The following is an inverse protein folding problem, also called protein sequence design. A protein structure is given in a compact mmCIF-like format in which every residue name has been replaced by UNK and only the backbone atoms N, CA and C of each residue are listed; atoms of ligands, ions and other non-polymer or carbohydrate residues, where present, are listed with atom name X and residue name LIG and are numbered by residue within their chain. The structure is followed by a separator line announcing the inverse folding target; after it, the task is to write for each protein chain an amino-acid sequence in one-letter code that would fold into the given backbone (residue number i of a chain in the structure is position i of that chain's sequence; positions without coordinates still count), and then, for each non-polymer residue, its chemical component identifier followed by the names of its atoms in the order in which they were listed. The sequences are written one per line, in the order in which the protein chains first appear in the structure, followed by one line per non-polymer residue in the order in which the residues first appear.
data_IF_939420037333
#
_entry.id   IF_939420037333
#
_cell.length_a   1.000
_cell.length_b   1.000
_cell.length_c   1.000
_cell.angle_alpha   90.00
_cell.angle_beta   90.00
_cell.angle_gamma   90.00
#
_symmetry.space_group_name_H-M   'P 1'
#
loop_
_entity.id
_entity.type
_entity.pdbx_description
1 polymer ?
#
# COMPACT_ATOMS: atom_id res chain seq x y z
N UNK A 1 -24.09 16.97 1.99
CA UNK A 1 -23.92 15.42 2.73
C UNK A 1 -22.31 15.54 2.99
N UNK A 2 -21.73 15.70 4.38
CA UNK A 2 -20.54 15.73 5.30
C UNK A 2 -19.32 14.93 4.90
N UNK A 3 -18.42 15.31 4.17
CA UNK A 3 -17.44 14.36 3.90
C UNK A 3 -17.35 13.37 4.82
N UNK A 4 -17.34 12.15 5.17
CA UNK A 4 -17.53 11.22 6.01
C UNK A 4 -15.92 10.91 6.01
N UNK A 5 -14.79 11.21 7.04
CA UNK A 5 -13.71 10.58 7.20
C UNK A 5 -13.78 9.62 6.54
N UNK A 6 -13.16 9.24 5.36
CA UNK A 6 -12.96 7.91 5.21
C UNK A 6 -11.83 7.24 6.08
N UNK A 7 -12.07 6.42 6.50
CA UNK A 7 -11.33 5.18 7.39
C UNK A 7 -9.50 4.51 6.33
N UNK A 8 -8.57 5.78 6.79
CA UNK A 8 -7.76 5.24 6.21
C UNK A 8 -6.47 3.83 7.36
N UNK A 9 -6.43 2.95 6.45
CA UNK A 9 -5.33 2.55 6.89
C UNK A 9 -4.34 2.60 6.49
N UNK A 10 -2.51 2.74 7.63
CA UNK A 10 -1.43 1.84 7.08
C UNK A 10 -0.63 0.86 7.00
N UNK A 11 -0.34 0.41 5.89
CA UNK A 11 0.01 -1.06 6.08
C UNK A 11 1.67 -1.02 5.76
N UNK A 12 2.35 -1.74 6.93
CA UNK A 12 3.73 -1.72 6.96
C UNK A 12 4.52 -2.82 6.61
N UNK A 13 4.99 -3.62 5.84
CA UNK A 13 5.32 -4.89 5.76
C UNK A 13 6.88 -4.90 5.93
N UNK A 14 6.89 -6.44 6.77
CA UNK A 14 8.11 -6.99 6.49
C UNK A 14 8.87 -6.87 5.58
N UNK A 15 10.27 -6.93 5.35
CA UNK A 15 10.94 -7.17 3.49
C UNK A 15 11.12 -8.54 3.32
N UNK A 16 10.22 -8.88 3.18
CA UNK A 16 9.84 -10.97 2.92
C UNK A 16 8.94 -10.92 2.16
N UNK A 17 8.92 -12.03 1.05
CA UNK A 17 7.93 -12.14 0.09
C UNK A 17 6.34 -12.91 0.98
N UNK A 18 7.03 -13.74 1.88
CA UNK A 18 5.41 -14.42 2.61
C UNK A 18 4.66 -13.21 3.75
N UNK A 19 5.77 -12.36 3.67
CA UNK A 19 5.16 -10.80 4.43
C UNK A 19 4.27 -9.87 3.24
N UNK A 20 5.19 -9.22 2.18
CA UNK A 20 4.58 -8.70 1.39
C UNK A 20 3.52 -9.20 0.83
N UNK A 21 3.34 -10.39 0.21
CA UNK A 21 2.12 -10.74 -0.78
C UNK A 21 0.64 -11.01 0.22
N UNK A 22 0.84 -11.74 1.33
CA UNK A 22 -0.13 -12.00 2.35
C UNK A 22 -0.70 -10.38 2.75
N UNK A 23 0.03 -9.46 2.93
CA UNK A 23 -0.33 -8.09 3.81
C UNK A 23 -0.89 -7.23 2.39
N UNK A 24 -0.53 -7.51 1.36
CA UNK A 24 -1.07 -6.92 0.00
C UNK A 24 -2.23 -7.29 -0.49
N UNK A 25 -2.56 -8.60 -0.21
CA UNK A 25 -3.68 -9.19 -0.26
C UNK A 25 -4.83 -8.39 0.65
N UNK A 26 -4.61 -9.07 1.46
CA UNK A 26 -5.05 -7.84 3.04
C UNK A 26 -5.88 -6.62 2.81
N UNK A 27 -4.50 -5.95 2.32
CA UNK A 27 -5.05 -4.48 1.44
C UNK A 27 -6.05 -4.32 0.95
N UNK A 28 -5.63 -5.02 -0.19
CA UNK A 28 -6.71 -5.07 -1.30
C UNK A 28 -8.14 -5.59 -1.07
N UNK A 29 -8.21 -6.32 0.08
CA UNK A 29 -9.57 -6.87 0.81
C UNK A 29 -10.00 -5.43 1.49
N UNK A 30 -9.17 -4.92 2.26
CA UNK A 30 -9.71 -3.64 3.33
C UNK A 30 -9.91 -2.68 2.29
N UNK A 31 -9.38 -2.51 1.38
CA UNK A 31 -10.08 -1.83 0.09
C UNK A 31 -11.28 -1.52 -0.79
N UNK A 32 -11.35 -3.04 -0.74
CA UNK A 32 -12.59 -3.11 -1.59
C UNK A 32 -13.78 -3.33 -0.37
N UNK A 33 -13.51 -2.65 0.80
CA UNK A 33 -14.81 -2.65 1.39
C UNK A 33 -14.55 -0.86 1.82
N UNK A 34 -14.59 -0.23 1.11
CA UNK A 34 -14.89 1.33 1.12
C UNK A 34 -13.39 1.97 1.70
N UNK A 35 -12.51 1.46 2.38
CA UNK A 35 -11.09 2.45 3.08
C UNK A 35 -10.18 2.60 1.95
N UNK A 36 -9.67 3.15 2.51
CA UNK A 36 -8.29 4.17 1.56
C UNK A 36 -6.89 3.21 2.77
N UNK A 37 -6.59 2.42 1.56
CA UNK A 37 -5.06 2.12 2.22
C UNK A 37 -3.98 2.44 1.30
N UNK A 38 -3.12 2.64 2.41
CA UNK A 38 -1.59 3.04 2.00
C UNK A 38 -0.70 1.82 2.44
N UNK A 39 -0.42 0.93 1.39
CA UNK A 39 0.78 0.34 1.25
C UNK A 39 1.91 0.59 1.25
N UNK A 40 2.96 -0.41 2.45
CA UNK A 40 4.34 0.55 2.61
C UNK A 40 5.17 -0.76 2.67
N UNK A 41 6.63 -0.65 2.18
CA UNK A 41 7.51 -1.35 2.20
C UNK A 41 9.08 -0.70 2.37
N UNK A 42 9.96 -1.01 2.84
CA UNK A 42 11.22 -0.87 2.37
C UNK A 42 11.76 -0.35 0.80
N UNK A 43 12.43 0.44 0.84
CA UNK A 43 12.59 1.11 -0.40
C UNK A 43 12.98 -0.49 -1.57
N UNK A 44 14.39 -0.74 -1.04
CA UNK A 44 14.78 -1.92 -1.61
C UNK A 44 13.13 -3.01 -2.51
N UNK A 45 12.65 -3.44 -1.71
CA UNK A 45 11.30 -4.29 -1.85
C UNK A 45 10.37 -3.29 -3.01
N UNK A 46 9.88 -1.84 -2.56
CA UNK A 46 9.04 -0.95 -3.64
C UNK A 46 9.86 -1.05 -4.65
N UNK A 47 11.23 -1.22 -5.26
CA UNK A 47 11.91 -0.83 -6.61
C UNK A 47 11.53 -2.17 -6.86
N UNK A 48 11.32 -3.60 -6.40
CA UNK A 48 11.28 -4.68 -7.18
C UNK A 48 9.76 -4.53 -7.31
N UNK A 49 9.06 -4.40 -6.61
CA UNK A 49 7.51 -4.20 -7.29
C UNK A 49 7.42 -3.40 -8.04
N UNK A 50 8.20 -1.84 -8.08
CA UNK A 50 7.95 -0.86 -9.67
C UNK A 50 7.97 -1.67 -10.79
N UNK A 51 9.11 -2.46 -10.59
CA UNK A 51 10.09 -3.61 -11.94
C UNK A 51 8.64 -4.11 -12.42
N UNK A 52 8.05 -5.23 -11.40
CA UNK A 52 7.46 -6.17 -12.05
C UNK A 52 5.69 -5.75 -11.64
N UNK A 53 5.52 -4.23 -11.96
CA UNK A 53 4.06 -3.78 -11.64
C UNK A 53 4.18 -2.41 -12.39
N UNK A 54 3.05 -1.57 -13.48
CA UNK A 54 3.12 -0.68 -13.41
C UNK A 54 2.48 0.38 -12.25
N UNK A 55 2.83 0.01 -11.02
CA UNK A 55 2.40 0.83 -9.93
C UNK A 55 2.84 2.39 -9.80
N UNK A 56 1.77 2.90 -10.12
CA UNK A 56 1.31 4.35 -10.07
C UNK A 56 1.45 5.07 -8.76
N UNK A 57 1.72 5.94 -8.30
CA UNK A 57 1.74 7.19 -7.23
C UNK A 57 0.26 7.30 -7.12
N UNK A 58 -0.75 7.40 -8.07
CA UNK A 58 -1.87 7.25 -7.60
C UNK A 58 -3.22 6.54 -6.95
N UNK A 59 -3.73 6.90 -6.45
CA UNK A 59 -4.59 5.71 -5.68
C UNK A 59 -5.55 4.75 -7.11
N UNK A 60 -4.98 3.50 -6.95
CA UNK A 60 -5.90 2.61 -7.40
C UNK A 60 -7.63 1.73 -6.86
N UNK A 61 -8.03 2.22 -7.45
CA UNK A 61 -9.47 2.17 -7.04
C UNK A 61 -9.96 0.41 -6.97
N UNK A 62 -10.37 0.00 -5.92
CA UNK A 62 -10.65 -1.34 -5.34
C UNK A 62 -11.79 -1.54 -4.68
N UNK A 63 -12.87 -1.98 -5.65
CA UNK A 63 -14.05 -2.10 -5.11
C UNK A 63 -14.78 -0.47 -4.68
N UNK A 64 -15.47 -0.75 -3.28
CA UNK A 64 -15.49 0.85 -2.99
C UNK A 64 -15.01 1.80 -2.24
N UNK A 65 -13.46 1.44 -2.35
CA UNK A 65 -12.14 2.11 -2.04
C UNK A 65 -11.09 1.96 -2.31
N UNK A 66 -9.73 2.42 -2.01
CA UNK A 66 -8.35 2.34 -2.97
C UNK A 66 -7.68 2.09 -2.40
N UNK A 67 -6.50 1.54 -2.60
CA UNK A 67 -5.04 0.96 -2.44
C UNK A 67 -3.97 1.99 -3.39
N UNK A 68 -3.34 2.52 -2.66
CA UNK A 68 -1.95 3.21 -2.73
C UNK A 68 -0.78 2.50 -2.39
N UNK A 69 0.73 2.60 -3.14
CA UNK A 69 1.89 2.24 -2.76
C UNK A 69 2.78 3.93 -2.11
N UNK A 70 3.22 2.88 -1.15
CA UNK A 70 4.17 4.26 -0.63
C UNK A 70 5.78 3.61 -0.09
N UNK A 71 7.11 3.91 -0.50
CA UNK A 71 7.86 3.64 -0.05
C UNK A 71 8.49 3.91 1.05
N UNK A 72 9.17 3.13 2.51
CA UNK A 72 9.74 3.66 3.69
C UNK A 72 10.86 4.27 2.96
N UNK A 73 11.64 5.29 3.33
CA UNK A 73 12.54 5.72 3.23
C UNK A 73 13.10 5.30 4.99
N UNK A 74 14.39 4.45 4.76
CA UNK A 74 15.03 4.89 5.48
C UNK A 74 16.36 5.44 5.38
N UNK A 75 16.26 7.01 6.35
CA UNK A 75 17.38 7.63 6.17
C UNK A 75 18.56 6.85 6.55
N UNK A 76 19.28 6.73 5.73
CA UNK A 76 20.93 6.23 5.98
C UNK A 76 21.43 7.24 7.17
N UNK A 77 21.58 6.52 8.52
CA UNK A 77 22.35 7.61 9.04
C UNK A 77 23.35 8.02 8.60
N UNK A 78 24.25 8.67 8.06
CA UNK A 78 25.12 9.60 7.85
C UNK A 78 25.45 10.52 8.14
#
# INVERSE_FOLDING_TARGET
MGSEALVHVFLVSFPGQGHVNPLLRLGKKLASRGLLVTFSTPESIGKAMRKASNITDEPTPVGDGYIRFRELRTTSAN
#
